data_IF_235736318745
#
_entry.id   IF_235736318745
#
_cell.length_a   1.000
_cell.length_b   1.000
_cell.length_c   1.000
_cell.angle_alpha   90.00
_cell.angle_beta   90.00
_cell.angle_gamma   90.00
#
_symmetry.space_group_name_H-M   'P 1'
#
loop_
_entity.id
_entity.type
_entity.pdbx_description
1 polymer ?
#
# COMPACT_ATOMS: atom_id res chain seq x y z
N UNK A 1 39.42 40.76 22.60
CA UNK A 1 37.79 39.99 23.25
C UNK A 1 36.99 40.45 22.51
N UNK A 2 36.33 40.30 22.03
CA UNK A 2 35.20 38.52 21.79
C UNK A 2 34.62 38.27 20.59
N UNK A 3 35.03 37.98 20.04
CA UNK A 3 34.10 37.01 19.11
C UNK A 3 33.70 35.71 19.27
N UNK A 4 33.22 35.65 20.41
CA UNK A 4 32.88 34.59 20.97
C UNK A 4 31.27 34.78 21.59
N UNK A 5 30.17 34.85 20.76
CA UNK A 5 28.59 34.16 21.07
C UNK A 5 28.44 34.51 19.37
N UNK A 6 28.52 34.79 18.10
CA UNK A 6 28.06 34.83 17.09
C UNK A 6 27.41 33.45 16.44
N UNK A 7 28.55 32.81 16.92
CA UNK A 7 28.25 30.85 16.73
C UNK A 7 27.47 30.12 17.12
N UNK A 8 27.21 30.46 18.33
CA UNK A 8 26.03 29.74 19.21
C UNK A 8 24.47 30.37 19.07
N UNK A 9 24.06 31.32 18.69
CA UNK A 9 22.87 31.58 18.34
C UNK A 9 22.33 30.84 17.04
N UNK A 10 23.30 30.52 15.91
CA UNK A 10 22.97 29.89 15.05
C UNK A 10 22.79 28.07 15.21
N UNK A 11 23.35 27.62 16.10
CA UNK A 11 23.49 26.07 16.48
C UNK A 11 22.25 25.77 17.10
N UNK A 12 21.69 27.14 18.14
CA UNK A 12 20.34 27.03 18.67
C UNK A 12 19.52 26.91 18.24
N UNK A 13 19.12 27.16 17.28
CA UNK A 13 17.96 27.72 16.11
C UNK A 13 17.54 26.22 15.41
N UNK A 14 18.73 25.89 14.39
CA UNK A 14 18.99 24.16 14.25
C UNK A 14 17.96 23.16 14.62
N UNK A 15 18.15 23.10 15.71
CA UNK A 15 17.56 22.14 16.79
C UNK A 15 15.98 22.01 16.84
N UNK A 16 15.80 22.92 16.76
CA UNK A 16 14.11 23.21 16.60
C UNK A 16 12.96 22.62 15.20
N UNK A 17 13.73 21.90 14.16
CA UNK A 17 12.83 21.71 13.47
C UNK A 17 12.80 20.12 12.77
N UNK A 18 13.68 19.04 13.60
CA UNK A 18 13.76 17.90 13.74
C UNK A 18 12.78 17.38 14.71
N UNK A 19 10.77 17.54 14.77
CA UNK A 19 10.32 16.68 15.13
C UNK A 19 9.50 16.90 14.15
N UNK A 20 10.32 15.74 13.09
CA UNK A 20 9.24 15.49 11.95
C UNK A 20 8.39 14.28 12.51
N UNK A 21 7.12 14.63 12.29
CA UNK A 21 5.79 13.55 12.43
C UNK A 21 6.12 12.22 11.48
N UNK A 22 7.30 11.48 12.20
CA UNK A 22 7.32 10.54 11.88
C UNK A 22 7.51 9.24 12.62
N UNK A 23 6.65 8.18 12.43
CA UNK A 23 6.34 7.06 12.96
C UNK A 23 5.28 6.65 13.79
N UNK A 24 4.24 7.87 14.32
CA UNK A 24 3.02 7.49 15.06
C UNK A 24 1.99 6.73 13.45
N UNK A 25 1.99 7.38 12.92
CA UNK A 25 0.87 6.73 12.19
C UNK A 25 1.33 5.28 11.34
N UNK A 26 2.79 5.28 10.97
CA UNK A 26 3.19 3.68 10.52
C UNK A 26 2.92 2.52 11.15
N UNK A 27 2.30 2.53 12.43
CA UNK A 27 2.61 1.52 13.78
C UNK A 27 1.00 1.09 13.95
N UNK A 28 0.13 1.98 13.88
CA UNK A 28 -1.24 1.60 13.69
C UNK A 28 -1.41 0.80 13.05
N UNK A 29 -2.69 -0.15 13.59
CA UNK A 29 -2.94 -1.83 12.86
C UNK A 29 -3.83 -1.01 11.51
N UNK A 30 -3.86 -1.95 10.74
CA UNK A 30 -4.58 -1.54 9.79
C UNK A 30 -5.60 -3.14 9.04
N UNK A 31 -6.59 -2.96 8.49
CA UNK A 31 -7.21 -4.28 7.88
C UNK A 31 -7.34 -4.01 6.25
N UNK A 32 -7.33 -4.70 5.60
CA UNK A 32 -7.43 -4.78 4.24
C UNK A 32 -8.81 -4.98 3.52
N UNK A 33 -9.42 -3.72 3.31
CA UNK A 33 -10.63 -3.92 2.61
C UNK A 33 -10.70 -4.26 1.18
N UNK A 34 -11.14 -5.44 0.53
CA UNK A 34 -11.10 -5.57 -0.71
C UNK A 34 -12.70 -5.75 -1.51
N UNK A 35 -12.48 -5.15 -2.65
CA UNK A 35 -13.81 -5.54 -3.41
C UNK A 35 -13.64 -6.39 -4.51
N UNK A 36 -14.56 -6.55 -5.00
CA UNK A 36 -14.17 -7.50 -6.30
C UNK A 36 -15.20 -7.06 -7.37
N UNK A 37 -14.97 -7.37 -8.84
CA UNK A 37 -16.07 -6.79 -10.17
C UNK A 37 -16.59 -7.69 -10.30
N UNK A 38 -17.75 -7.03 -10.05
CA UNK A 38 -18.92 -8.06 -10.81
C UNK A 38 -19.98 -7.19 -11.52
N UNK A 39 -20.45 -8.07 -12.94
CA UNK A 39 -20.71 -7.01 -13.66
C UNK A 39 -20.14 -5.39 -14.35
N UNK A 40 -20.79 -4.21 -13.40
CA UNK A 40 -20.38 -3.56 -13.84
C UNK A 40 -19.67 -2.53 -12.29
N UNK A 41 -19.78 -3.08 -11.64
CA UNK A 41 -19.70 -2.39 -10.53
C UNK A 41 -18.79 -3.06 -9.30
N UNK A 42 -18.09 -2.70 -8.28
CA UNK A 42 -17.12 -3.31 -7.32
C UNK A 42 -18.40 -4.11 -6.01
N UNK A 43 -18.18 -5.08 -5.66
CA UNK A 43 -18.92 -5.09 -4.15
C UNK A 43 -18.00 -5.69 -3.28
N UNK A 44 -17.96 -5.37 -2.18
CA UNK A 44 -16.86 -6.12 -0.98
C UNK A 44 -17.42 -7.43 -1.20
N UNK A 45 -16.08 -8.22 -1.14
CA UNK A 45 -15.91 -9.71 -0.81
C UNK A 45 -15.76 -9.88 0.35
N UNK A 46 -14.79 -9.28 1.06
CA UNK A 46 -13.63 -9.51 2.62
C UNK A 46 -13.15 -8.42 3.35
N UNK A 47 -13.10 -8.68 4.41
CA UNK A 47 -11.90 -7.64 5.04
C UNK A 47 -10.56 -8.25 5.56
N UNK A 48 -9.34 -8.87 5.64
CA UNK A 48 -8.25 -9.02 6.36
C UNK A 48 -8.28 -8.03 7.22
N UNK A 49 -8.59 -9.13 8.77
CA UNK A 49 -8.32 -8.32 9.94
C UNK A 49 -7.07 -9.41 10.43
N UNK A 50 -6.34 -9.98 10.33
CA UNK A 50 -5.33 -11.03 10.78
C UNK A 50 -4.13 -10.11 10.74
N UNK A 51 -3.83 -9.75 11.37
CA UNK A 51 -2.32 -8.65 11.54
C UNK A 51 -0.76 -9.29 10.14
N UNK A 52 -0.87 -10.41 10.73
CA UNK A 52 0.10 -11.22 10.04
C UNK A 52 -0.01 -11.04 8.35
N UNK A 53 -1.06 -11.87 8.08
CA UNK A 53 -1.37 -11.50 6.94
C UNK A 53 -1.44 -10.35 6.36
N UNK A 54 -2.06 -9.08 6.98
CA UNK A 54 -1.97 -7.67 6.62
C UNK A 54 -0.31 -7.16 6.89
N UNK A 55 0.32 -7.49 7.30
CA UNK A 55 2.17 -7.38 7.44
C UNK A 55 2.52 -7.66 6.55
N UNK A 56 2.18 -8.92 5.75
CA UNK A 56 2.94 -9.69 4.46
C UNK A 56 2.81 -9.20 3.30
N UNK A 57 1.37 -8.21 2.95
CA UNK A 57 1.01 -8.41 1.93
C UNK A 57 1.80 -6.83 1.94
N UNK A 58 1.74 -5.86 3.15
CA UNK A 58 2.37 -4.06 3.10
C UNK A 58 3.93 -4.91 2.63
N UNK A 59 4.87 -5.72 3.46
CA UNK A 59 5.85 -6.31 3.14
C UNK A 59 6.38 -6.55 1.59
N UNK A 60 5.59 -7.66 0.92
CA UNK A 60 5.08 -7.81 -0.65
C UNK A 60 5.50 -6.53 -0.93
N UNK A 61 4.29 -5.44 -1.28
CA UNK A 61 4.11 -4.36 -1.84
C UNK A 61 5.69 -2.92 -1.47
N UNK A 62 5.96 -2.74 -0.28
CA UNK A 62 7.02 -2.45 -0.26
C UNK A 62 8.20 -3.11 -0.94
N UNK A 63 8.57 -4.67 -0.78
CA UNK A 63 9.59 -4.75 -1.28
C UNK A 63 9.70 -4.81 -3.28
N UNK A 64 8.76 -4.44 -3.88
CA UNK A 64 8.23 -4.64 -4.66
C UNK A 64 8.63 -3.33 -5.76
N UNK A 65 9.39 -3.04 -6.43
CA UNK A 65 9.93 -1.97 -7.08
C UNK A 65 8.17 -1.73 -8.43
N UNK A 66 7.79 -0.61 -7.87
CA UNK A 66 7.13 0.31 -8.92
C UNK A 66 7.22 0.99 -9.98
N UNK A 67 7.35 0.78 -11.40
CA UNK A 67 7.23 1.48 -12.13
C UNK A 67 6.17 2.71 -12.05
N UNK A 68 7.39 3.64 -11.64
CA UNK A 68 5.93 4.93 -12.02
C UNK A 68 6.06 5.74 -13.81
N UNK A 69 4.75 5.11 -14.27
CA UNK A 69 4.11 5.07 -15.22
C UNK A 69 2.29 5.11 -15.02
N UNK A 70 2.04 5.79 -15.79
CA UNK A 70 0.48 5.52 -16.16
C UNK A 70 0.35 4.87 -17.26
N UNK A 71 -0.67 3.56 -16.99
CA UNK A 71 -1.02 2.57 -17.57
C UNK A 71 -2.42 2.52 -17.59
N UNK A 72 -2.89 2.39 -19.04
CA UNK A 72 -4.58 2.01 -19.66
C UNK A 72 -4.88 0.52 -19.52
N UNK A 73 -5.72 0.07 -18.73
CA UNK A 73 -5.64 -0.88 -18.80
C UNK A 73 -6.96 -1.46 -19.96
N UNK A 74 -6.70 -2.13 -20.63
CA UNK A 74 -7.60 -3.29 -21.68
C UNK A 74 -9.59 -3.59 -21.31
N UNK A 75 -9.67 -3.24 -20.21
CA UNK A 75 -10.61 -3.95 -19.20
C UNK A 75 -10.61 -3.41 -17.31
N UNK A 76 -11.88 -3.34 -16.99
CA UNK A 76 -11.22 -2.77 -15.44
C UNK A 76 -10.90 -4.15 -14.44
N UNK A 77 -10.49 -3.68 -13.38
CA UNK A 77 -9.73 -4.52 -12.70
C UNK A 77 -10.80 -5.32 -11.88
N UNK A 78 -10.09 -6.86 -11.59
CA UNK A 78 -10.77 -7.78 -10.95
C UNK A 78 -10.94 -7.20 -9.69
N UNK A 79 -10.45 -7.05 -8.71
CA UNK A 79 -10.35 -6.74 -7.74
C UNK A 79 -9.72 -5.48 -7.79
N UNK A 80 -10.10 -4.67 -6.02
CA UNK A 80 -9.70 -3.66 -5.30
C UNK A 80 -9.32 -4.17 -4.22
N UNK A 81 -8.18 -3.17 -3.55
CA UNK A 81 -8.06 -2.97 -2.15
C UNK A 81 -7.70 -1.80 -1.42
N UNK A 82 -7.89 -2.04 -0.27
CA UNK A 82 -7.59 -0.39 0.76
C UNK A 82 -7.27 -0.71 1.95
N UNK A 83 -5.74 -0.20 2.45
CA UNK A 83 -5.17 -0.14 3.86
C UNK A 83 -6.50 0.37 4.79
N UNK A 84 -7.17 0.55 5.42
CA UNK A 84 -8.08 1.17 6.73
C UNK A 84 -7.58 1.07 7.72
N UNK A 85 -7.13 2.18 8.15
CA UNK A 85 -6.78 2.10 10.11
C UNK A 85 -7.96 1.69 11.21
N UNK A 86 -7.37 0.65 12.04
CA UNK A 86 -8.78 0.29 13.02
C UNK A 86 -9.08 1.33 13.91
N UNK A 87 -8.22 2.30 13.94
CA UNK A 87 -8.47 3.43 14.71
C UNK A 87 -9.47 4.57 14.03
N UNK A 88 -10.36 4.72 14.21
CA UNK A 88 -11.62 5.68 13.25
C UNK A 88 -11.26 6.98 13.46
N UNK A 89 -10.50 7.05 14.15
CA UNK A 89 -9.77 8.83 14.59
C UNK A 89 -8.84 9.19 13.76
N UNK A 90 -8.15 8.15 12.72
CA UNK A 90 -7.00 8.21 11.97
C UNK A 90 -7.84 8.12 10.36
N UNK A 91 -7.74 9.77 10.43
CA UNK A 91 -8.42 10.11 8.58
C UNK A 91 -6.85 9.94 7.83
N UNK A 92 -6.66 9.18 6.83
CA UNK A 92 -5.70 9.22 5.83
C UNK A 92 -6.40 8.89 4.68
N UNK A 93 -5.80 9.22 3.60
CA UNK A 93 -5.89 9.24 2.09
C UNK A 93 -5.75 7.67 1.83
N UNK A 94 -6.79 6.75 1.86
CA UNK A 94 -5.97 5.56 1.40
C UNK A 94 -5.38 5.37 -0.15
N UNK A 95 -4.76 4.63 -0.30
CA UNK A 95 -4.10 4.28 -2.06
C UNK A 95 -4.83 3.23 -2.11
N UNK A 96 -5.25 3.32 -2.92
CA UNK A 96 -6.38 2.57 -4.10
C UNK A 96 -5.38 1.35 -4.98
N UNK A 97 -5.32 0.36 -4.42
CA UNK A 97 -4.72 -0.97 -5.12
C UNK A 97 -6.06 -1.77 -6.36
N UNK A 98 -5.59 -1.57 -7.55
CA UNK A 98 -6.31 -2.49 -8.40
C UNK A 98 -5.31 -3.33 -8.72
N UNK A 99 -6.60 -4.89 -8.62
CA UNK A 99 -5.23 -5.59 -9.38
C UNK A 99 -6.20 -6.60 -10.89
N UNK A 100 -5.63 -7.06 -11.62
CA UNK A 100 -5.78 -7.55 -12.50
C UNK A 100 -4.93 -8.90 -12.68
N UNK A 101 -5.92 -10.01 -12.99
CA UNK A 101 -5.62 -11.65 -12.69
C UNK A 101 -5.32 -11.42 -14.27
N UNK A 102 -3.94 -11.81 -14.50
CA UNK A 102 -3.54 -12.42 -15.97
C UNK A 102 -4.03 -14.19 -16.21
N UNK A 103 -5.02 -14.64 -16.91
CA UNK A 103 -5.45 -15.77 -17.04
C UNK A 103 -4.05 -16.77 -17.49
N UNK A 104 -3.85 -18.01 -16.92
CA UNK A 104 -2.85 -18.59 -17.20
C UNK A 104 -1.32 -18.31 -17.32
N UNK A 105 -0.99 -17.55 -16.26
CA UNK A 105 0.34 -17.08 -16.33
C UNK A 105 0.94 -17.10 -14.89
N UNK A 106 -0.05 -16.95 -13.91
CA UNK A 106 0.68 -17.06 -12.48
C UNK A 106 1.13 -15.61 -11.99
N UNK A 107 0.02 -14.80 -12.46
CA UNK A 107 0.67 -13.82 -12.32
C UNK A 107 -0.87 -12.56 -12.38
N UNK A 108 -0.53 -11.29 -11.55
CA UNK A 108 -1.29 -10.35 -11.18
C UNK A 108 -0.48 -9.14 -11.71
N UNK A 109 -1.27 -8.21 -12.24
CA UNK A 109 -0.27 -6.58 -12.46
C UNK A 109 -1.37 -6.08 -11.59
N UNK A 110 -0.65 -4.64 -10.91
CA UNK A 110 -1.13 -4.44 -9.67
C UNK A 110 -0.97 -2.42 -10.31
N UNK A 111 -1.97 -1.45 -9.97
CA UNK A 111 -1.72 -0.41 -10.56
C UNK A 111 -1.78 0.39 -9.09
N UNK A 112 -1.09 0.76 -8.10
CA UNK A 112 -1.43 1.18 -7.08
C UNK A 112 -1.34 2.96 -7.26
N UNK A 113 -2.64 3.74 -6.45
CA UNK A 113 -2.73 5.16 -7.07
C UNK A 113 -3.28 5.49 -8.46
N UNK A 114 -2.58 6.08 -9.00
CA UNK A 114 -3.15 7.03 -10.16
C UNK A 114 -1.75 6.55 -11.37
N UNK A 115 -0.49 6.10 -10.84
CA UNK A 115 0.54 6.23 -11.84
C UNK A 115 1.54 5.34 -11.24
N UNK A 116 1.27 4.04 -10.40
CA UNK A 116 2.44 3.40 -9.82
C UNK A 116 2.10 1.96 -10.74
N UNK A 117 2.78 1.33 -11.50
CA UNK A 117 2.47 -0.25 -11.84
C UNK A 117 3.38 -1.13 -11.50
N UNK A 118 3.59 -2.39 -11.44
CA UNK A 118 3.80 -3.67 -11.18
C UNK A 118 2.88 -4.71 -11.84
N UNK A 119 4.07 -5.55 -12.21
CA UNK A 119 3.39 -7.10 -12.61
C UNK A 119 3.91 -7.33 -11.46
N UNK A 120 3.54 -8.43 -10.68
CA UNK A 120 4.16 -9.12 -9.78
C UNK A 120 3.92 -11.07 -10.34
N UNK A 121 4.73 -11.60 -9.88
CA UNK A 121 4.93 -13.26 -10.45
C UNK A 121 5.67 -13.99 -8.99
N UNK A 122 5.25 -15.06 -9.60
CA UNK A 122 5.33 -16.35 -8.33
C UNK A 122 4.73 -16.13 -6.51
N UNK A 123 6.18 -16.57 -6.39
CA UNK A 123 5.42 -16.55 -4.54
C UNK A 123 4.65 -15.36 -4.12
N UNK A 124 5.20 -14.08 -4.50
CA UNK A 124 4.61 -12.92 -4.15
C UNK A 124 3.31 -12.32 -4.28
N UNK A 125 3.49 -13.04 -6.22
CA UNK A 125 1.99 -12.92 -6.61
C UNK A 125 0.94 -13.92 -5.69
N UNK A 126 1.37 -15.46 -5.54
CA UNK A 126 0.56 -16.24 -5.26
C UNK A 126 -0.36 -15.56 -3.74
N UNK A 127 1.03 -15.52 -2.72
CA UNK A 127 1.01 -15.08 -1.53
C UNK A 127 -0.25 -13.85 -1.28
N UNK A 128 0.22 -13.07 -2.12
CA UNK A 128 -0.56 -11.65 -2.32
C UNK A 128 -2.11 -11.64 -2.56
N UNK A 129 -2.51 -12.08 -3.51
CA UNK A 129 -3.67 -12.87 -4.23
C UNK A 129 -4.33 -13.57 -3.01
N UNK A 130 -3.98 -14.67 -2.65
CA UNK A 130 -4.68 -15.38 -1.74
C UNK A 130 -5.04 -14.68 -0.46
N UNK A 131 -4.14 -13.76 -0.34
CA UNK A 131 -4.49 -13.15 1.54
C UNK A 131 -5.21 -12.52 0.88
N UNK A 132 -5.61 -11.31 -0.30
CA UNK A 132 -6.66 -10.43 -0.69
C UNK A 132 -7.65 -11.54 -0.94
N UNK A 133 -7.79 -12.14 -2.17
CA UNK A 133 -9.17 -12.80 -2.21
C UNK A 133 -9.73 -14.09 -1.31
N UNK A 134 -8.58 -14.76 -0.68
CA UNK A 134 -8.82 -15.79 -0.12
C UNK A 134 -8.72 -17.13 -1.07
N UNK A 135 -8.54 -16.97 -2.08
CA UNK A 135 -8.37 -17.95 -3.41
C UNK A 135 -7.14 -18.11 -3.67
N UNK A 136 -7.02 -19.26 -4.27
CA UNK A 136 -5.98 -19.61 -5.14
C UNK A 136 -5.50 -19.17 -5.83
N UNK A 137 -4.35 -18.28 -6.44
CA UNK A 137 -4.21 -17.84 -8.00
C UNK A 137 -4.18 -18.95 -9.33
N UNK A 138 -3.65 -20.36 -8.21
CA UNK A 138 -3.67 -21.42 -9.43
C UNK A 138 -4.25 -22.41 -8.47
N UNK A 139 -5.19 -23.28 -9.51
CA UNK A 139 -5.87 -24.37 -8.84
C UNK A 139 -4.85 -25.64 -8.47
#
# INVERSE_FOLDING_TARGET
MKDRNLSVVFIAIVIFIVTGCSNIIGNEEQTINVQKHVDDTYEDLKVVTDNKQVQQVKKILNDTHFENKKVEMARPADYHFVFQFKNPKIEAKATLYQIWVIPNKDKIEIIAGDSQYVQLEGDNAAILFQIVTGEKLVD
#
